data_IF_368386874250
#
_entry.id   IF_368386874250
#
_cell.length_a   1.000
_cell.length_b   1.000
_cell.length_c   1.000
_cell.angle_alpha   90.00
_cell.angle_beta   90.00
_cell.angle_gamma   90.00
#
_symmetry.space_group_name_H-M   'P 1'
#
loop_
_entity.id
_entity.type
_entity.pdbx_description
1 polymer ?
#
# COMPACT_ATOMS: atom_id res chain seq x y z
N UNK A 1 -72.30 26.49 -41.14
CA UNK A 1 -70.96 26.22 -41.30
C UNK A 1 -70.52 26.34 -39.92
N UNK A 2 -70.10 25.56 -39.88
CA UNK A 2 -68.80 25.24 -38.28
C UNK A 2 -67.71 24.72 -38.74
N UNK A 3 -66.69 25.57 -38.54
CA UNK A 3 -65.17 24.74 -38.67
C UNK A 3 -64.85 23.89 -37.66
N UNK A 4 -64.53 22.67 -37.72
CA UNK A 4 -63.73 21.49 -37.02
C UNK A 4 -62.59 21.74 -36.80
N UNK A 5 -62.14 22.17 -35.11
CA UNK A 5 -60.46 22.53 -35.32
C UNK A 5 -60.28 20.90 -34.79
N UNK A 6 -58.88 20.84 -35.28
CA UNK A 6 -58.53 19.58 -34.99
C UNK A 6 -57.32 19.63 -34.17
N UNK A 7 -57.55 19.53 -33.06
CA UNK A 7 -56.26 19.89 -31.80
C UNK A 7 -55.48 18.30 -32.33
N UNK A 8 -54.38 18.54 -32.76
CA UNK A 8 -52.74 17.67 -32.42
C UNK A 8 -51.96 17.53 -31.52
N UNK A 9 -52.80 16.41 -30.58
CA UNK A 9 -52.08 16.43 -29.46
C UNK A 9 -50.75 15.82 -29.73
N UNK A 10 -49.71 16.42 -29.74
CA UNK A 10 -48.26 15.96 -29.78
C UNK A 10 -47.87 15.15 -28.55
N UNK A 11 -47.13 13.50 -28.58
CA UNK A 11 -46.96 13.02 -26.94
C UNK A 11 -45.60 12.90 -28.03
N UNK A 12 -44.76 13.93 -26.74
CA UNK A 12 -43.23 13.61 -26.51
C UNK A 12 -42.53 12.88 -26.12
N UNK A 13 -42.15 11.81 -26.64
CA UNK A 13 -41.36 10.77 -25.77
C UNK A 13 -40.29 11.17 -25.35
N UNK A 14 -40.04 11.36 -23.84
CA UNK A 14 -38.87 11.90 -23.30
C UNK A 14 -38.15 10.10 -23.24
N UNK A 15 -37.12 10.32 -23.90
CA UNK A 15 -35.83 9.09 -24.07
C UNK A 15 -35.28 9.44 -22.63
N UNK A 16 -35.26 8.81 -21.42
CA UNK A 16 -34.57 8.53 -20.63
C UNK A 16 -33.71 8.35 -21.27
N UNK A 17 -32.47 8.50 -20.76
CA UNK A 17 -31.35 7.88 -20.97
C UNK A 17 -30.43 7.25 -20.11
N UNK A 18 -30.42 6.07 -19.93
CA UNK A 18 -29.77 5.21 -18.90
C UNK A 18 -28.45 5.24 -19.15
N UNK A 19 -28.12 6.49 -18.02
CA UNK A 19 -26.71 6.56 -17.64
C UNK A 19 -26.23 4.90 -16.94
N UNK A 20 -25.57 4.21 -18.39
CA UNK A 20 -24.88 2.75 -17.84
C UNK A 20 -23.59 2.98 -16.75
N UNK A 21 -23.91 3.01 -15.49
CA UNK A 21 -22.81 3.30 -14.61
C UNK A 21 -21.52 2.55 -14.69
N UNK A 22 -20.75 2.34 -15.57
CA UNK A 22 -19.51 1.84 -15.46
C UNK A 22 -19.49 1.30 -14.28
N UNK A 23 -18.99 -0.32 -13.46
CA UNK A 23 -18.48 -0.39 -12.81
C UNK A 23 -17.23 -0.19 -11.90
N UNK A 24 -17.69 0.49 -11.03
CA UNK A 24 -15.99 0.66 -10.44
C UNK A 24 -14.74 -0.44 -10.89
N UNK A 25 -13.80 0.44 -11.79
CA UNK A 25 -12.90 -0.11 -11.60
C UNK A 25 -12.37 -1.37 -10.44
N UNK A 26 -12.34 -2.91 -10.74
CA UNK A 26 -11.86 -3.37 -9.25
C UNK A 26 -10.46 -2.75 -8.53
N UNK A 27 -10.78 -2.09 -8.01
CA UNK A 27 -9.30 -2.06 -7.00
C UNK A 27 -8.38 -2.25 -6.71
N UNK A 28 -7.47 -2.77 -7.89
CA UNK A 28 -6.60 -3.70 -7.58
C UNK A 28 -5.43 -3.57 -6.45
N UNK A 29 -5.60 -4.43 -5.60
CA UNK A 29 -4.58 -4.35 -4.18
C UNK A 29 -3.47 -4.66 -5.02
N UNK A 30 -2.09 -3.58 -3.72
CA UNK A 30 -0.84 -3.31 -4.22
C UNK A 30 -0.21 -4.90 -3.87
N UNK A 31 0.86 -4.71 -5.28
CA UNK A 31 1.57 -6.35 -4.99
C UNK A 31 2.30 -6.39 -3.63
N UNK A 32 1.85 -5.62 -3.06
CA UNK A 32 2.52 -6.30 -1.48
C UNK A 32 1.63 -6.29 -0.56
N UNK A 33 1.54 -6.77 0.95
CA UNK A 33 1.29 -7.04 2.31
C UNK A 33 1.68 -6.38 3.05
N UNK A 34 1.83 -5.88 3.71
CA UNK A 34 2.43 -5.10 5.25
C UNK A 34 1.99 -6.29 6.35
N UNK A 35 3.11 -6.60 6.93
CA UNK A 35 3.28 -8.05 8.02
C UNK A 35 4.36 -7.06 8.58
N UNK A 36 3.56 -7.88 10.04
CA UNK A 36 4.34 -7.26 11.74
C UNK A 36 4.23 -8.87 12.41
N UNK A 37 5.42 -9.02 13.98
CA UNK A 37 4.61 -9.91 14.43
C UNK A 37 3.67 -10.05 15.18
N UNK A 38 3.27 -11.26 14.87
CA UNK A 38 2.24 -11.81 15.34
C UNK A 38 1.57 -11.76 17.05
N UNK A 39 2.62 -11.05 17.94
CA UNK A 39 2.41 -10.44 18.96
C UNK A 39 2.09 -8.94 19.13
N UNK A 40 2.38 -8.51 17.79
CA UNK A 40 2.48 -6.93 17.65
C UNK A 40 0.60 -6.51 17.80
N UNK A 41 0.21 -5.46 18.63
CA UNK A 41 -1.04 -5.35 18.52
C UNK A 41 -1.56 -4.51 17.42
N UNK A 42 -0.46 -3.91 16.80
CA UNK A 42 -0.66 -3.04 15.52
C UNK A 42 -2.09 -3.96 14.00
N UNK A 43 -2.72 -3.13 14.46
CA UNK A 43 -4.13 -3.45 13.29
C UNK A 43 -4.38 -3.00 12.02
N UNK A 44 -4.14 -1.73 12.08
CA UNK A 44 -3.56 -0.73 10.98
C UNK A 44 -2.63 0.22 11.16
N UNK A 45 -2.21 0.99 9.75
CA UNK A 45 -1.21 1.92 9.48
C UNK A 45 -1.92 2.63 8.67
N UNK A 46 -1.46 4.27 8.45
CA UNK A 46 -1.59 4.62 7.57
C UNK A 46 -0.42 4.79 6.86
N UNK A 47 -0.39 5.16 5.31
CA UNK A 47 0.72 5.39 4.32
C UNK A 47 1.86 6.15 5.00
N UNK A 48 1.61 7.28 5.46
CA UNK A 48 2.19 8.74 6.25
C UNK A 48 2.97 7.93 7.30
N UNK A 49 2.04 6.75 8.13
CA UNK A 49 3.45 6.32 9.58
C UNK A 49 3.94 5.10 9.09
N UNK A 50 3.91 5.02 7.77
CA UNK A 50 4.33 3.45 7.09
C UNK A 50 5.82 4.08 6.62
N UNK A 51 5.75 5.40 6.01
CA UNK A 51 6.85 5.93 5.87
C UNK A 51 7.73 6.37 6.80
N UNK A 52 6.90 6.95 7.52
CA UNK A 52 8.07 7.62 8.44
C UNK A 52 8.82 6.11 9.09
N UNK A 53 7.97 4.90 9.52
CA UNK A 53 8.72 3.93 10.04
C UNK A 53 9.79 3.27 9.36
N UNK A 54 9.76 3.41 7.62
CA UNK A 54 11.48 2.52 7.14
C UNK A 54 12.03 3.62 7.05
N UNK A 55 11.60 4.93 6.73
CA UNK A 55 12.88 5.99 7.02
C UNK A 55 13.16 6.18 8.35
N UNK A 56 13.12 5.19 9.52
CA UNK A 56 13.36 5.50 10.89
C UNK A 56 13.25 6.74 11.50
N UNK A 57 11.93 7.64 10.97
CA UNK A 57 11.88 8.68 11.50
C UNK A 57 10.77 8.47 12.66
N UNK A 58 10.47 7.19 13.02
CA UNK A 58 9.13 6.56 13.32
C UNK A 58 10.11 5.52 14.53
N UNK A 59 10.50 5.16 15.62
CA UNK A 59 11.37 4.25 15.62
C UNK A 59 10.65 3.53 16.91
N UNK A 60 9.51 3.81 17.78
CA UNK A 60 8.71 3.09 18.69
C UNK A 60 7.52 3.15 18.05
N UNK A 61 6.64 1.70 18.50
CA UNK A 61 5.46 1.51 18.45
C UNK A 61 4.62 2.36 19.10
N UNK A 62 3.42 2.45 19.25
CA UNK A 62 2.45 3.50 20.39
C UNK A 62 2.59 2.48 21.72
N UNK A 63 2.52 1.42 21.55
CA UNK A 63 3.26 0.54 23.28
C UNK A 63 4.58 0.31 23.14
N UNK A 64 5.26 1.32 22.98
CA UNK A 64 6.70 1.82 23.30
C UNK A 64 7.72 0.73 22.87
N UNK A 65 7.51 -0.53 22.57
CA UNK A 65 8.60 -1.30 21.73
C UNK A 65 8.83 -0.85 20.81
N UNK A 66 10.24 -1.28 20.39
CA UNK A 66 11.52 -0.85 19.17
C UNK A 66 10.99 -1.40 17.81
N UNK A 67 10.29 -0.36 17.02
CA UNK A 67 10.00 -0.62 15.48
C UNK A 67 11.58 -0.69 14.69
N UNK A 68 11.14 -2.23 14.02
CA UNK A 68 12.48 -3.24 13.79
C UNK A 68 11.99 -3.26 11.81
N UNK A 69 12.39 -2.22 11.30
CA UNK A 69 12.10 -2.29 9.75
C UNK A 69 12.72 -3.84 9.18
N UNK A 70 12.82 -4.32 8.46
CA UNK A 70 12.94 -5.37 7.67
C UNK A 70 12.67 -5.00 5.94
N UNK A 71 14.01 -4.28 5.18
CA UNK A 71 14.37 -4.13 3.77
C UNK A 71 14.14 -5.50 2.91
N UNK A 72 14.01 -5.60 1.52
CA UNK A 72 14.23 -5.89 0.51
C UNK A 72 15.76 -5.72 -0.18
N UNK A 73 16.40 -6.20 -0.08
CA UNK A 73 17.78 -6.16 -0.74
C UNK A 73 17.17 -5.28 -2.66
N UNK A 74 18.08 -4.49 -2.53
CA UNK A 74 18.02 -3.21 -3.65
C UNK A 74 17.49 -3.72 -5.04
N UNK A 75 18.24 -4.66 -5.36
CA UNK A 75 17.80 -5.24 -6.78
C UNK A 75 16.61 -5.90 -6.97
N UNK A 76 15.76 -5.81 -5.76
CA UNK A 76 14.97 -7.01 -5.73
C UNK A 76 13.35 -5.81 -6.50
N UNK A 77 12.41 -6.69 -7.27
CA UNK A 77 11.13 -6.27 -7.84
C UNK A 77 10.16 -5.55 -6.55
N UNK A 78 10.57 -6.05 -5.49
CA UNK A 78 9.57 -6.12 -3.93
C UNK A 78 10.01 -4.55 -3.64
N UNK A 79 11.18 -4.02 -3.51
CA UNK A 79 12.01 -3.22 -3.13
C UNK A 79 11.74 -1.68 -3.84
N UNK A 80 11.83 -2.18 -5.29
CA UNK A 80 11.54 -0.62 -6.05
C UNK A 80 10.16 -0.64 -6.13
N UNK A 81 9.21 -1.17 -6.00
CA UNK A 81 7.47 -1.09 -5.91
C UNK A 81 7.41 -0.43 -4.63
N UNK A 82 7.86 -1.00 -3.69
CA UNK A 82 7.39 -0.57 -2.34
C UNK A 82 8.35 1.05 -2.38
N UNK A 83 9.57 1.09 -2.59
CA UNK A 83 9.47 2.35 -2.36
C UNK A 83 9.05 3.41 -3.58
N UNK A 84 8.88 3.21 -4.35
CA UNK A 84 7.62 4.21 -5.60
C UNK A 84 6.28 4.21 -4.74
N UNK A 85 6.02 3.43 -4.17
CA UNK A 85 4.65 3.29 -3.48
C UNK A 85 4.21 4.06 -2.41
N UNK A 86 5.38 3.91 -1.14
CA UNK A 86 5.30 3.96 -0.40
C UNK A 86 6.25 5.25 0.54
N UNK A 87 7.24 5.33 -0.30
CA UNK A 87 8.55 5.78 0.03
C UNK A 87 8.23 7.17 -0.84
N UNK A 88 7.97 7.10 -2.06
CA UNK A 88 7.85 7.98 -3.24
C UNK A 88 8.92 7.98 -3.80
N UNK A 89 9.90 7.35 -3.51
CA UNK A 89 11.08 7.52 -4.22
C UNK A 89 11.61 6.32 -4.67
N UNK A 90 12.68 6.32 -5.52
CA UNK A 90 13.58 5.57 -6.47
C UNK A 90 14.22 4.82 -5.62
N UNK A 91 14.72 3.33 -5.84
CA UNK A 91 15.74 2.47 -4.92
C UNK A 91 17.21 3.41 -4.49
N UNK A 92 17.58 4.08 -5.18
CA UNK A 92 18.58 4.75 -5.53
C UNK A 92 18.56 6.39 -4.83
N UNK A 93 17.76 6.81 -4.67
CA UNK A 93 17.28 8.21 -3.44
C UNK A 93 17.27 7.81 -2.25
N UNK A 94 16.76 6.79 -2.56
CA UNK A 94 16.88 5.68 -0.77
C UNK A 94 18.22 5.93 -0.67
N UNK A 95 18.82 5.41 -1.50
CA UNK A 95 20.16 4.74 -1.04
C UNK A 95 20.90 6.09 -0.64
N UNK A 96 20.93 7.11 -1.60
CA UNK A 96 21.63 8.71 -1.54
C UNK A 96 21.05 9.41 0.28
N UNK A 97 19.80 9.20 0.64
CA UNK A 97 18.84 9.23 1.34
C UNK A 97 19.92 8.49 2.81
N UNK A 98 20.35 7.26 2.81
CA UNK A 98 20.71 6.36 3.68
C UNK A 98 22.15 6.73 4.10
N UNK A 99 23.06 7.51 3.09
CA UNK A 99 23.98 7.71 3.06
C UNK A 99 24.25 8.95 3.99
N UNK A 100 23.59 10.20 3.36
CA UNK A 100 23.49 11.30 4.36
C UNK A 100 22.76 11.10 6.03
N UNK A 101 21.98 10.50 6.32
CA UNK A 101 21.18 10.03 7.38
C UNK A 101 22.42 9.23 8.12
N UNK A 102 23.31 8.81 8.06
CA UNK A 102 24.61 7.61 8.20
C UNK A 102 25.48 9.12 8.48
N UNK A 103 25.88 10.04 7.56
CA UNK A 103 26.58 10.76 7.77
C UNK A 103 26.35 12.13 9.10
N UNK A 104 25.39 12.00 8.82
CA UNK A 104 24.55 13.39 10.05
C UNK A 104 24.01 13.18 11.21
N UNK A 105 23.28 11.93 11.51
CA UNK A 105 22.76 11.44 12.82
C UNK A 105 23.28 10.12 13.13
N UNK A 106 23.96 9.14 12.49
CA UNK A 106 24.51 8.02 12.75
C UNK A 106 23.61 6.93 12.29
N UNK A 107 22.62 7.37 11.73
CA UNK A 107 21.78 6.04 11.56
C UNK A 107 21.81 5.12 10.18
N UNK A 108 22.14 4.13 10.50
CA UNK A 108 21.74 2.82 9.54
C UNK A 108 20.24 2.71 8.79
N UNK A 109 20.51 1.90 7.73
CA UNK A 109 18.79 2.13 7.05
C UNK A 109 18.43 0.57 7.59
N UNK A 110 17.48 0.21 7.28
CA UNK A 110 16.84 -1.22 7.49
C UNK A 110 17.78 -2.18 7.05
N UNK A 111 17.54 -3.31 7.56
CA UNK A 111 18.10 -4.97 7.37
C UNK A 111 17.35 -5.26 6.33
N UNK A 112 18.19 -5.86 5.38
CA UNK A 112 17.52 -6.20 4.47
C UNK A 112 17.75 -8.12 3.77
N UNK A 113 16.63 -8.41 3.21
CA UNK A 113 16.71 -9.70 2.96
C UNK A 113 16.03 -10.26 1.84
N UNK A 114 16.71 -11.11 1.21
CA UNK A 114 16.34 -11.56 -0.12
C UNK A 114 15.54 -12.38 -0.77
N UNK A 115 14.54 -13.26 0.38
CA UNK A 115 13.83 -13.76 -0.26
C UNK A 115 12.40 -13.76 1.20
N UNK A 116 11.04 -13.74 0.67
CA UNK A 116 9.85 -13.98 1.61
C UNK A 116 9.76 -14.88 2.31
N UNK A 117 10.82 -15.78 2.59
CA UNK A 117 10.78 -16.58 2.91
C UNK A 117 11.43 -16.51 4.59
N UNK A 118 12.54 -15.59 4.20
CA UNK A 118 13.43 -15.10 5.24
C UNK A 118 13.10 -13.88 5.73
N UNK A 119 12.12 -12.87 5.23
CA UNK A 119 11.37 -11.89 5.75
C UNK A 119 10.40 -12.41 6.55
N UNK A 120 9.62 -13.12 6.54
CA UNK A 120 8.63 -13.92 6.83
C UNK A 120 9.19 -14.70 8.39
N UNK A 121 9.91 -15.06 8.24
CA UNK A 121 10.69 -15.88 9.47
C UNK A 121 10.99 -15.10 10.33
N UNK A 122 12.29 -13.77 10.31
CA UNK A 122 12.36 -12.64 10.82
C UNK A 122 10.89 -12.24 11.17
N UNK A 123 10.17 -11.67 10.80
CA UNK A 123 9.32 -11.11 11.76
C UNK A 123 8.34 -11.22 12.37
N UNK A 124 8.40 -13.24 12.18
CA UNK A 124 7.46 -14.30 12.99
C UNK A 124 8.30 -14.30 13.97
N UNK A 125 9.83 -14.25 14.32
CA UNK A 125 10.82 -14.11 15.82
C UNK A 125 11.38 -12.97 16.50
N UNK A 126 11.27 -11.74 15.58
CA UNK A 126 11.04 -10.39 15.95
C UNK A 126 9.88 -9.63 17.15
N UNK A 127 9.53 -9.28 17.88
CA UNK A 127 8.76 -8.95 18.12
C UNK A 127 8.16 -7.55 17.82
N UNK A 128 9.02 -6.52 17.47
CA UNK A 128 9.39 -5.35 17.05
C UNK A 128 9.49 -5.46 15.50
N UNK A 129 9.23 -6.39 15.30
CA UNK A 129 9.10 -6.20 13.48
C UNK A 129 8.17 -6.15 12.97
N UNK A 130 8.67 -5.06 11.07
CA UNK A 130 7.92 -4.76 10.32
C UNK A 130 8.25 -5.08 9.03
N UNK A 131 7.47 -5.42 8.04
CA UNK A 131 8.40 -5.89 6.87
C UNK A 131 7.08 -5.72 5.85
N UNK A 132 7.52 -5.75 4.23
CA UNK A 132 6.77 -6.13 3.00
C UNK A 132 6.55 -6.93 2.70
N UNK A 133 5.73 -8.64 2.13
CA UNK A 133 5.92 -9.38 1.78
C UNK A 133 4.64 -9.52 0.55
N UNK A 134 4.89 -10.45 -0.14
CA UNK A 134 3.97 -10.94 -1.45
C UNK A 134 2.76 -11.06 -1.10
N UNK A 135 1.46 -11.24 -1.27
CA UNK A 135 0.53 -11.64 -0.40
C UNK A 135 0.13 -13.26 0.00
N UNK A 136 0.99 -14.22 -1.07
CA UNK A 136 1.21 -15.57 -1.12
C UNK A 136 1.99 -15.54 0.02
N UNK A 137 2.83 -14.72 0.21
CA UNK A 137 3.92 -15.41 0.71
C UNK A 137 3.70 -15.19 2.21
N UNK A 138 2.75 -14.28 2.78
CA UNK A 138 2.08 -13.75 4.29
C UNK A 138 1.42 -14.94 4.65
N UNK A 139 2.19 -16.06 5.41
CA UNK A 139 1.23 -16.72 5.85
C UNK A 139 0.68 -16.45 7.55
N UNK A 140 0.70 -17.64 8.01
CA UNK A 140 0.02 -17.53 9.43
C UNK A 140 1.15 -17.36 10.58
N UNK A 141 2.10 -17.59 10.56
CA UNK A 141 3.13 -16.91 11.18
C UNK A 141 3.58 -15.49 11.49
N UNK A 142 2.77 -14.75 10.45
CA UNK A 142 3.21 -12.80 10.28
C UNK A 142 1.58 -12.68 10.67
N UNK A 143 1.61 -11.63 11.24
CA UNK A 143 0.38 -10.70 10.96
C UNK A 143 -0.24 -9.79 10.12
N UNK A 144 -0.54 -9.10 9.22
CA UNK A 144 -1.18 -8.49 7.90
C UNK A 144 -1.62 -7.13 8.75
N UNK A 145 -0.70 -6.17 8.33
CA UNK A 145 -1.67 -5.26 8.44
C UNK A 145 -2.34 -4.17 7.50
N UNK A 146 -3.54 -3.68 7.69
CA UNK A 146 -4.09 -2.53 7.27
C UNK A 146 -3.45 -1.63 6.33
N UNK A 147 -3.12 -1.22 5.34
CA UNK A 147 -2.85 0.19 5.59
C UNK A 147 -3.90 1.10 4.25
N UNK A 148 -4.40 2.11 5.49
CA UNK A 148 -5.20 3.44 4.69
C UNK A 148 -4.49 4.18 4.36
N UNK A 149 -5.42 4.84 2.85
CA UNK A 149 -4.47 5.88 2.24
C UNK A 149 -4.00 5.31 1.30
N UNK A 150 -3.61 3.95 0.67
CA UNK A 150 -2.75 3.79 -0.53
C UNK A 150 -3.51 3.77 -1.30
N UNK A 151 -2.93 4.26 -2.76
CA UNK A 151 -3.49 4.43 -4.17
C UNK A 151 -4.08 3.53 -4.43
N UNK A 152 -5.30 3.99 -5.29
CA UNK A 152 -5.83 3.16 -6.79
C UNK A 152 -5.00 2.70 -7.13
N UNK A 153 -4.35 1.07 -7.21
CA UNK A 153 -3.72 0.60 -8.72
C UNK A 153 -4.68 0.15 -9.38
N UNK A 154 -4.23 0.17 -10.81
CA UNK A 154 -4.96 0.05 -12.42
C UNK A 154 -4.91 -1.30 -12.32
N UNK A 155 -6.00 -1.92 -13.00
CA UNK A 155 -5.98 -3.35 -13.26
C UNK A 155 -4.79 -3.77 -13.67
N UNK A 156 -3.98 -4.74 -13.65
CA UNK A 156 -2.64 -5.04 -14.73
C UNK A 156 -3.26 -6.23 -15.93
N UNK A 157 -3.49 -5.57 -16.83
CA UNK A 157 -4.06 -6.25 -17.78
C UNK A 157 -2.27 -7.23 -18.31
N UNK A 158 -2.84 -8.79 -18.03
CA UNK A 158 -2.46 -9.99 -18.04
C UNK A 158 -1.57 -9.88 -19.76
#
# INVERSE_FOLDING_TARGET
MKPVVLTFLALVMSARAVATQRPPASATRPPFTIVVNNANPVDTLTVAELRRIFMKQQRLWAHGDTIVPVDWDAASQMRRVFSQIILSRSVREMAEYWVQQSVTQGLAPPSTLSSGVAVARFVATVPGAIAYLPPDAADRSVKRVRIDGLPVFPAQSR
#
